data_IF_361953267672
#
_entry.id   IF_361953267672
#
_cell.length_a   1.000
_cell.length_b   1.000
_cell.length_c   1.000
_cell.angle_alpha   90.00
_cell.angle_beta   90.00
_cell.angle_gamma   90.00
#
_symmetry.space_group_name_H-M   'P 1'
#
loop_
_entity.id
_entity.type
_entity.pdbx_description
1 polymer ?
#
# COMPACT_ATOMS: atom_id res chain seq x y z
N UNK A 1 -64.47 6.87 -8.56
CA UNK A 1 -65.44 6.16 -7.66
C UNK A 1 -64.86 5.39 -6.65
N UNK A 2 -64.84 5.14 -5.75
CA UNK A 2 -65.09 5.91 -4.36
C UNK A 2 -63.73 5.44 -3.48
N UNK A 3 -63.69 6.46 -2.51
CA UNK A 3 -64.13 6.38 -0.89
C UNK A 3 -63.75 5.73 -0.11
N UNK A 4 -63.02 5.81 0.82
CA UNK A 4 -62.48 4.88 1.78
C UNK A 4 -63.65 4.52 2.43
N UNK A 5 -63.44 3.86 3.69
CA UNK A 5 -64.11 3.84 5.19
C UNK A 5 -62.65 3.87 6.23
N UNK A 6 -62.66 5.10 6.94
CA UNK A 6 -61.87 4.79 8.18
C UNK A 6 -62.34 3.70 9.14
N UNK A 7 -61.35 3.14 10.09
CA UNK A 7 -61.60 2.20 11.00
C UNK A 7 -60.27 2.44 12.04
N UNK A 8 -61.05 3.34 13.12
CA UNK A 8 -60.80 3.14 14.94
C UNK A 8 -59.97 2.48 15.02
N UNK A 9 -58.54 3.28 16.14
CA UNK A 9 -58.06 2.32 16.71
C UNK A 9 -57.01 3.79 17.64
N UNK A 10 -57.32 4.59 18.23
CA UNK A 10 -56.41 4.75 19.25
C UNK A 10 -56.51 4.21 20.68
N UNK A 11 -55.50 3.37 20.54
CA UNK A 11 -55.31 2.49 21.50
C UNK A 11 -53.96 3.22 22.40
N UNK A 12 -53.47 3.02 24.11
CA UNK A 12 -52.73 3.77 24.77
C UNK A 12 -51.17 2.92 24.14
N UNK A 13 -50.49 3.48 24.06
CA UNK A 13 -49.18 3.19 23.54
C UNK A 13 -48.81 1.85 24.42
N UNK A 14 -48.42 0.33 23.89
CA UNK A 14 -48.08 -0.72 24.54
C UNK A 14 -46.57 -0.42 25.66
N UNK A 15 -47.20 -0.61 26.91
CA UNK A 15 -46.38 -1.00 27.99
C UNK A 15 -44.91 -1.66 27.47
N UNK A 16 -43.75 -1.07 26.91
CA UNK A 16 -42.82 -0.92 26.83
C UNK A 16 -42.02 -1.68 27.63
N UNK A 17 -42.20 -3.24 27.84
CA UNK A 17 -41.48 -3.68 28.97
C UNK A 17 -39.63 -3.41 28.94
N UNK A 18 -39.11 -2.56 30.11
CA UNK A 18 -37.83 -2.13 30.25
C UNK A 18 -36.88 -3.22 29.82
N UNK A 19 -36.81 -4.33 30.07
CA UNK A 19 -35.93 -5.54 29.91
C UNK A 19 -35.97 -5.93 28.48
N UNK A 20 -37.04 -5.87 27.50
CA UNK A 20 -37.02 -5.84 26.25
C UNK A 20 -36.29 -5.00 25.39
N UNK A 21 -36.44 -3.60 26.16
CA UNK A 21 -35.91 -2.09 25.02
C UNK A 21 -34.52 -2.77 25.40
N UNK A 22 -33.58 -3.16 26.57
CA UNK A 22 -32.99 -2.98 27.04
C UNK A 22 -32.11 -4.34 26.20
N UNK A 23 -32.75 -5.49 25.93
CA UNK A 23 -32.51 -6.32 24.91
C UNK A 23 -31.78 -6.41 23.77
N UNK A 24 -32.88 -5.17 23.09
CA UNK A 24 -33.01 -4.73 21.85
C UNK A 24 -31.89 -3.71 20.90
N UNK A 25 -31.81 -2.78 22.75
CA UNK A 25 -30.28 -2.00 22.51
C UNK A 25 -29.49 -2.78 22.16
N UNK A 26 -28.89 -3.58 23.23
CA UNK A 26 -28.03 -4.58 23.18
C UNK A 26 -27.64 -5.18 22.22
N UNK A 27 -29.21 -6.08 21.20
CA UNK A 27 -28.47 -6.73 19.63
C UNK A 27 -28.13 -5.10 18.97
N UNK A 28 -28.74 -4.27 18.85
CA UNK A 28 -28.33 -2.93 17.98
C UNK A 28 -26.98 -3.05 18.00
N UNK A 29 -26.60 -2.91 19.57
CA UNK A 29 -24.90 -2.71 19.98
C UNK A 29 -24.25 -3.50 19.39
N UNK A 30 -24.53 -4.97 19.35
CA UNK A 30 -23.72 -6.14 18.81
C UNK A 30 -24.17 -6.19 17.67
N UNK A 31 -24.80 -5.88 16.71
CA UNK A 31 -24.88 -5.54 15.80
C UNK A 31 -24.18 -5.13 14.90
N UNK A 32 -23.86 -3.14 15.81
CA UNK A 32 -23.20 -1.98 15.00
C UNK A 32 -21.79 -2.41 15.47
N UNK A 33 -21.28 -3.48 15.79
CA UNK A 33 -19.62 -3.98 16.34
C UNK A 33 -19.38 -4.11 14.91
N UNK A 34 -18.56 -3.39 14.20
CA UNK A 34 -17.51 -3.10 13.12
C UNK A 34 -17.19 -4.61 12.52
N UNK A 35 -18.02 -4.90 11.29
CA UNK A 35 -17.13 -6.51 11.24
C UNK A 35 -15.33 -6.18 11.00
N UNK A 36 -14.77 -7.27 11.50
CA UNK A 36 -13.30 -7.35 11.34
C UNK A 36 -12.64 -7.37 10.23
N UNK A 37 -11.81 -6.30 9.94
CA UNK A 37 -11.51 -6.87 8.35
C UNK A 37 -10.68 -7.83 8.18
N UNK A 38 -11.38 -8.21 6.55
CA UNK A 38 -10.82 -9.48 6.01
C UNK A 38 -9.88 -9.64 5.34
N UNK A 39 -8.68 -8.91 5.74
CA UNK A 39 -7.32 -9.60 5.93
C UNK A 39 -6.42 -8.23 6.35
N UNK A 40 -5.99 -8.15 7.77
CA UNK A 40 -5.19 -7.65 7.95
C UNK A 40 -3.94 -8.17 7.74
N UNK A 41 -3.21 -7.33 7.22
CA UNK A 41 -1.51 -7.58 6.79
C UNK A 41 -1.34 -8.05 5.47
N UNK A 42 -1.33 -7.43 4.09
CA UNK A 42 -0.75 -7.31 2.74
C UNK A 42 0.68 -7.58 3.09
N UNK A 43 1.20 -8.76 3.30
CA UNK A 43 2.59 -9.34 2.89
C UNK A 43 3.01 -8.67 2.24
N UNK A 44 4.19 -7.89 2.47
CA UNK A 44 5.11 -6.93 1.65
C UNK A 44 5.79 -8.03 0.72
N UNK A 45 5.40 -7.96 -0.69
CA UNK A 45 5.97 -8.37 -2.35
C UNK A 45 7.04 -7.67 -2.03
N UNK A 46 8.37 -8.74 -1.85
CA UNK A 46 9.79 -8.46 -1.85
C UNK A 46 9.68 -8.73 -3.24
N UNK A 47 10.17 -7.95 -3.88
CA UNK A 47 9.97 -7.88 -5.51
C UNK A 47 11.50 -8.87 -5.38
N UNK A 48 11.41 -9.95 -6.20
CA UNK A 48 12.21 -11.18 -6.65
C UNK A 48 12.39 -10.01 -7.93
N UNK A 49 14.43 -9.53 -7.86
CA UNK A 49 14.70 -8.80 -9.03
C UNK A 49 14.61 -9.37 -9.90
N UNK A 50 14.29 -8.85 -11.56
CA UNK A 50 14.11 -9.33 -12.95
C UNK A 50 15.50 -10.01 -13.38
N UNK A 51 15.54 -11.47 -12.26
CA UNK A 51 17.27 -12.34 -12.62
C UNK A 51 16.86 -12.55 -14.19
N UNK A 52 17.31 -12.67 -14.97
CA UNK A 52 17.37 -13.11 -16.41
C UNK A 52 17.49 -11.99 -17.36
N UNK A 53 17.13 -10.70 -17.34
CA UNK A 53 17.10 -9.62 -18.50
C UNK A 53 17.68 -9.68 -19.60
N UNK A 54 19.61 -10.31 -19.57
CA UNK A 54 20.07 -9.63 -20.30
C UNK A 54 21.01 -11.41 -21.19
N UNK A 55 20.25 -12.13 -20.78
CA UNK A 55 20.90 -13.65 -21.88
C UNK A 55 19.60 -13.56 -23.27
N UNK A 56 20.37 -14.23 -23.83
CA UNK A 56 19.66 -14.35 -25.29
C UNK A 56 19.59 -15.75 -25.38
N UNK A 57 18.06 -16.26 -26.04
CA UNK A 57 17.70 -17.84 -25.82
C UNK A 57 18.77 -18.25 -26.65
N UNK A 58 18.83 -19.65 -26.18
CA UNK A 58 20.37 -20.64 -27.11
C UNK A 58 19.47 -20.75 -28.60
N UNK A 59 19.96 -20.62 -29.41
CA UNK A 59 19.38 -20.95 -30.84
C UNK A 59 20.02 -22.17 -30.82
N UNK A 60 18.90 -23.21 -31.55
CA UNK A 60 19.46 -24.13 -31.94
C UNK A 60 18.73 -24.18 -33.51
N UNK A 61 19.42 -25.13 -34.06
CA UNK A 61 21.19 -25.63 -34.87
C UNK A 61 21.92 -24.30 -34.37
N UNK A 62 23.08 -25.14 -33.97
CA UNK A 62 24.41 -24.44 -34.00
C UNK A 62 25.06 -24.46 -35.58
N UNK A 63 24.69 -25.53 -36.49
CA UNK A 63 25.45 -25.53 -37.94
C UNK A 63 24.78 -24.12 -38.45
N UNK A 64 25.77 -23.23 -39.50
CA UNK A 64 25.62 -22.41 -40.58
C UNK A 64 24.28 -23.21 -41.40
N UNK A 65 22.69 -22.76 -41.57
CA UNK A 65 21.43 -22.83 -41.45
C UNK A 65 20.64 -21.63 -41.58
N UNK A 66 19.77 -21.91 -42.76
CA UNK A 66 18.70 -20.58 -42.73
C UNK A 66 17.68 -20.50 -41.61
N UNK A 67 17.46 -22.08 -41.02
CA UNK A 67 16.65 -21.94 -39.87
C UNK A 67 17.49 -21.07 -38.70
N UNK A 68 18.63 -20.74 -38.40
CA UNK A 68 19.49 -20.71 -37.45
C UNK A 68 19.48 -19.14 -37.87
N UNK A 69 19.17 -18.84 -39.11
CA UNK A 69 19.52 -17.00 -39.54
C UNK A 69 18.19 -16.43 -39.09
N UNK A 70 16.59 -17.44 -39.58
CA UNK A 70 15.47 -16.93 -39.08
C UNK A 70 15.08 -17.04 -37.64
N UNK A 71 15.78 -17.43 -36.61
CA UNK A 71 15.77 -17.35 -35.52
C UNK A 71 16.44 -15.82 -34.43
N UNK A 72 17.31 -15.77 -35.49
CA UNK A 72 18.11 -14.91 -35.09
C UNK A 72 17.88 -13.25 -35.60
N UNK A 73 16.96 -13.40 -36.95
CA UNK A 73 16.16 -12.47 -37.21
C UNK A 73 15.38 -12.04 -36.16
N UNK A 74 14.39 -12.68 -35.55
CA UNK A 74 13.68 -12.74 -34.35
C UNK A 74 13.85 -12.44 -33.63
N UNK A 75 14.74 -12.98 -32.94
CA UNK A 75 15.72 -12.27 -31.53
C UNK A 75 15.88 -10.74 -32.03
N UNK A 76 16.65 -10.57 -33.44
CA UNK A 76 17.56 -8.93 -33.32
C UNK A 76 15.63 -8.15 -33.40
N UNK A 77 14.17 -8.71 -33.78
CA UNK A 77 13.34 -7.46 -34.19
C UNK A 77 12.78 -7.52 -32.69
N UNK A 78 12.96 -8.71 -31.54
CA UNK A 78 12.21 -8.18 -30.43
C UNK A 78 13.13 -7.09 -29.54
N UNK A 79 14.88 -7.11 -29.46
CA UNK A 79 15.23 -6.60 -28.63
C UNK A 79 15.22 -5.23 -29.91
N UNK A 80 15.07 -4.99 -31.47
CA UNK A 80 14.38 -3.58 -31.48
C UNK A 80 13.59 -2.42 -31.00
N UNK A 81 12.27 -3.60 -30.96
CA UNK A 81 11.17 -3.18 -30.10
C UNK A 81 11.63 -2.35 -28.87
N UNK A 82 12.27 -3.47 -27.85
CA UNK A 82 13.08 -2.76 -26.84
C UNK A 82 13.74 -2.05 -26.39
N UNK A 83 14.47 -1.46 -27.75
CA UNK A 83 14.89 -0.62 -27.71
C UNK A 83 14.44 0.68 -28.24
N UNK A 84 13.72 0.80 -29.05
CA UNK A 84 12.35 1.56 -29.27
C UNK A 84 11.54 2.14 -28.46
N UNK A 85 11.30 1.10 -27.42
CA UNK A 85 10.04 1.17 -26.38
C UNK A 85 11.10 1.93 -25.65
N UNK A 86 12.15 1.23 -25.01
CA UNK A 86 12.87 2.97 -24.03
C UNK A 86 13.46 4.04 -24.36
N UNK A 87 13.53 4.38 -25.54
CA UNK A 87 13.62 5.44 -25.89
C UNK A 87 12.28 6.80 -25.83
N UNK A 88 10.93 5.52 -26.07
CA UNK A 88 9.85 6.19 -25.91
C UNK A 88 9.40 6.54 -24.92
N UNK A 89 10.33 5.83 -23.91
CA UNK A 89 9.44 5.57 -22.37
C UNK A 89 10.50 6.55 -21.82
N UNK A 90 11.95 7.24 -22.50
CA UNK A 90 12.88 8.26 -21.88
C UNK A 90 12.01 9.66 -22.21
N UNK A 91 11.79 9.56 -23.41
CA UNK A 91 10.66 10.06 -23.82
C UNK A 91 9.51 10.86 -22.57
N UNK A 92 8.80 9.87 -22.02
CA UNK A 92 7.68 9.99 -21.09
C UNK A 92 8.09 10.20 -19.69
N UNK A 93 9.40 9.68 -19.68
CA UNK A 93 10.01 9.54 -18.08
C UNK A 93 10.24 11.50 -17.43
N UNK A 94 9.32 12.65 -18.03
CA UNK A 94 9.48 13.78 -17.48
C UNK A 94 8.36 13.89 -16.57
N UNK A 95 7.64 12.80 -16.22
CA UNK A 95 6.70 12.59 -15.01
C UNK A 95 7.15 12.17 -14.26
N UNK A 96 7.69 10.85 -14.14
CA UNK A 96 8.53 10.28 -13.57
C UNK A 96 10.00 11.21 -12.83
N UNK A 97 10.38 11.77 -13.40
CA UNK A 97 11.31 13.12 -13.07
C UNK A 97 10.79 13.95 -11.95
N UNK A 98 9.66 14.74 -12.18
CA UNK A 98 8.98 15.65 -11.33
C UNK A 98 8.66 15.10 -10.38
N UNK A 99 7.90 13.49 -10.33
CA UNK A 99 7.90 13.06 -8.78
C UNK A 99 8.77 12.84 -7.86
N UNK A 100 10.32 12.10 -8.51
CA UNK A 100 11.40 12.12 -8.10
C UNK A 100 11.89 13.40 -7.68
N UNK A 101 11.58 14.37 -8.25
CA UNK A 101 11.81 15.93 -7.50
C UNK A 101 11.37 16.33 -6.15
N UNK A 102 9.72 15.99 -6.94
CA UNK A 102 9.17 16.28 -5.23
C UNK A 102 9.21 15.47 -4.17
N UNK A 103 9.77 14.33 -4.60
CA UNK A 103 9.94 13.50 -3.42
C UNK A 103 11.66 13.86 -2.65
N UNK A 104 13.24 14.46 -3.83
CA UNK A 104 14.04 14.87 -3.29
C UNK A 104 13.57 15.93 -2.57
N UNK A 105 12.74 17.16 -2.52
CA UNK A 105 12.53 17.67 -2.25
C UNK A 105 11.57 17.22 -1.02
N UNK A 106 11.14 16.22 -0.74
CA UNK A 106 10.51 16.04 0.37
C UNK A 106 11.45 15.53 1.78
N UNK A 107 12.34 14.69 0.85
CA UNK A 107 14.13 14.04 1.44
C UNK A 107 15.00 15.33 2.11
N UNK A 108 14.40 16.68 1.59
CA UNK A 108 15.24 18.05 2.08
C UNK A 108 14.63 18.45 3.20
N UNK A 109 12.90 17.93 3.05
CA UNK A 109 12.43 18.94 4.09
C UNK A 109 12.09 17.82 5.53
N UNK A 110 12.53 16.97 5.21
CA UNK A 110 12.61 15.31 6.24
C UNK A 110 14.11 15.29 6.98
N UNK A 111 14.66 16.05 6.33
CA UNK A 111 16.72 16.24 6.95
C UNK A 111 16.63 14.53 7.48
N UNK A 112 17.84 14.46 7.78
CA UNK A 112 18.75 13.34 8.51
C UNK A 112 19.51 13.68 9.52
N UNK A 113 19.26 13.23 11.46
CA UNK A 113 18.38 12.12 11.30
C UNK A 113 17.31 12.06 11.55
N UNK A 114 16.09 11.23 11.92
CA UNK A 114 14.76 11.09 12.33
C UNK A 114 15.04 10.74 12.78
N UNK A 115 14.52 10.96 14.10
CA UNK A 115 13.72 10.82 15.57
C UNK A 115 12.33 9.89 15.13
N UNK A 116 12.40 8.35 15.97
CA UNK A 116 11.61 7.75 16.26
C UNK A 116 10.78 8.23 17.50
N UNK A 117 9.41 8.17 17.02
CA UNK A 117 8.75 8.31 18.23
C UNK A 117 7.70 7.56 18.26
N UNK A 118 6.35 7.48 19.74
CA UNK A 118 4.93 7.23 19.87
C UNK A 118 4.38 8.20 19.45
N UNK A 119 3.07 7.90 19.23
CA UNK A 119 1.63 8.80 19.05
C UNK A 119 0.56 8.93 20.08
N UNK A 120 0.65 9.56 20.74
CA UNK A 120 0.32 9.28 21.89
C UNK A 120 -1.41 10.02 21.63
N UNK A 121 -2.20 11.50 21.40
CA UNK A 121 -2.99 11.58 20.76
C UNK A 121 -2.90 12.30 19.76
N UNK A 122 -4.39 12.47 18.66
CA UNK A 122 -4.61 13.49 18.11
C UNK A 122 -5.25 14.60 18.44
N UNK A 123 -4.83 16.38 18.11
CA UNK A 123 -5.69 17.09 18.41
C UNK A 123 -6.54 17.44 17.52
N UNK A 124 -6.11 17.64 16.24
CA UNK A 124 -6.81 17.81 15.01
C UNK A 124 -6.29 16.79 14.19
N UNK A 125 -6.88 17.18 12.88
CA UNK A 125 -6.19 16.34 11.52
C UNK A 125 -4.87 16.85 10.80
N UNK A 126 -4.43 17.94 11.33
CA UNK A 126 -3.40 18.09 10.84
C UNK A 126 -1.87 18.40 12.21
N UNK A 127 -2.38 18.03 13.52
CA UNK A 127 -1.66 17.95 14.70
C UNK A 127 -1.50 16.74 15.81
N UNK A 128 -0.56 16.10 15.99
CA UNK A 128 -0.75 15.38 16.73
C UNK A 128 0.62 15.70 18.14
N UNK A 129 0.10 15.01 19.40
CA UNK A 129 1.08 14.83 20.51
C UNK A 129 1.77 13.34 20.36
N UNK A 130 3.06 13.60 21.06
CA UNK A 130 3.98 12.29 20.77
C UNK A 130 5.17 12.55 21.29
N UNK A 131 5.51 11.12 21.76
CA UNK A 131 6.31 11.17 22.78
C UNK A 131 7.95 10.36 21.94
N UNK A 132 9.02 11.25 22.19
CA UNK A 132 9.84 10.48 21.43
C UNK A 132 10.70 9.58 22.38
N UNK A 133 10.80 8.27 21.22
CA UNK A 133 12.08 7.08 22.22
C UNK A 133 12.77 7.34 21.88
N UNK A 134 13.31 7.67 22.80
CA UNK A 134 14.88 8.19 22.89
C UNK A 134 16.17 6.73 23.48
N UNK A 135 15.57 5.52 23.71
CA UNK A 135 16.02 4.31 23.79
C UNK A 135 16.73 3.83 22.39
N UNK A 136 16.39 4.13 21.31
CA UNK A 136 17.18 3.65 20.36
C UNK A 136 18.30 4.87 19.94
N UNK A 137 18.69 5.73 20.67
CA UNK A 137 19.92 6.35 20.12
C UNK A 137 20.88 5.84 21.17
N UNK A 138 20.39 5.60 22.11
CA UNK A 138 21.59 4.09 23.74
C UNK A 138 21.56 3.12 23.08
N UNK A 139 21.42 2.50 22.27
CA UNK A 139 21.31 1.44 21.60
C UNK A 139 22.53 1.25 20.05
N UNK A 140 21.81 3.10 19.73
CA UNK A 140 22.84 3.26 18.69
C UNK A 140 24.52 3.46 18.90
N UNK A 141 24.43 4.52 19.83
CA UNK A 141 26.15 4.92 20.52
C UNK A 141 26.46 3.93 21.01
N UNK A 142 25.87 2.34 21.77
CA UNK A 142 26.42 1.51 22.67
C UNK A 142 26.71 0.32 21.24
N UNK A 143 26.28 0.56 20.29
CA UNK A 143 26.39 -0.73 19.37
C UNK A 143 28.12 0.23 18.71
N UNK A 144 27.92 1.23 18.40
CA UNK A 144 28.55 2.57 17.56
C UNK A 144 30.34 1.79 18.78
N UNK A 145 30.03 2.40 19.79
CA UNK A 145 31.35 2.15 20.70
C UNK A 145 31.71 1.06 20.69
N UNK A 146 30.86 0.20 20.86
CA UNK A 146 31.64 -1.57 20.70
C UNK A 146 32.07 -1.94 19.72
N UNK A 147 31.67 -1.14 18.53
CA UNK A 147 32.23 -1.44 17.08
C UNK A 147 33.39 -1.36 16.94
N UNK A 148 33.66 0.40 17.40
CA UNK A 148 34.85 1.19 17.10
C UNK A 148 35.77 1.04 18.28
N UNK A 149 36.01 0.72 19.20
CA UNK A 149 36.53 0.63 20.15
C UNK A 149 37.68 -0.33 20.66
N UNK A 150 37.46 -1.53 19.15
CA UNK A 150 37.96 -2.81 19.47
C UNK A 150 38.27 -3.19 18.07
#
# INVERSE_FOLDING_TARGET
MGQAPSGQGGGPPPERDPEKEKAERERRKKSYAARPPLHTGRRRRRNRGTGTSGKLPKVYPTSKCKLRLLKLERIKDYLLMEQEFIRNQEVFKPHEEKDKEERDKMEDIRGSPLAVGSLEEMIDDTRVVGVLDIHILDTYIHTYIHTYIH
#
